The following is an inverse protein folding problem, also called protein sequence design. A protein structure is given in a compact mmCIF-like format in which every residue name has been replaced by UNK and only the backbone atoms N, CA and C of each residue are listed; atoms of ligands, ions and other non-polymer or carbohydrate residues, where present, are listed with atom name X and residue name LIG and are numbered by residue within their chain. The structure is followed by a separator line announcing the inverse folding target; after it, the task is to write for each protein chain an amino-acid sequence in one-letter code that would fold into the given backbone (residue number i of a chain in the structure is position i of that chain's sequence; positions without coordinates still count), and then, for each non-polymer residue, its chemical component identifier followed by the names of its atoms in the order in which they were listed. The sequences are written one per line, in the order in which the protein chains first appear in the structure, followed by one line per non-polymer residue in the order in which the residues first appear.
data_IF_993261306881
#
_entry.id   IF_993261306881
#
_cell.length_a   1.000
_cell.length_b   1.000
_cell.length_c   1.000
_cell.angle_alpha   90.00
_cell.angle_beta   90.00
_cell.angle_gamma   90.00
#
_symmetry.space_group_name_H-M   'P 1'
#
loop_
_entity.id
_entity.type
_entity.pdbx_description
1 polymer ?
#
# COMPACT_ATOMS: atom_id res chain seq x y z
N UNK A 1 16.45 24.41 37.16
CA UNK A 1 15.14 24.96 36.73
C UNK A 1 15.33 24.76 35.22
N UNK A 2 15.99 23.66 34.28
CA UNK A 2 16.32 24.25 32.84
C UNK A 2 14.97 23.35 32.61
N UNK A 3 14.08 24.12 31.22
CA UNK A 3 12.82 23.22 30.88
C UNK A 3 12.91 22.31 30.40
N UNK A 4 11.49 21.74 30.07
CA UNK A 4 11.06 20.60 29.55
C UNK A 4 10.97 20.87 27.88
N UNK A 5 12.39 20.71 27.26
CA UNK A 5 11.94 20.62 25.51
C UNK A 5 11.22 19.53 25.76
N UNK A 6 9.81 19.72 25.90
CA UNK A 6 9.16 18.87 24.75
C UNK A 6 9.75 18.33 23.76
N UNK A 7 10.23 17.46 23.20
CA UNK A 7 10.52 16.81 22.07
C UNK A 7 8.80 16.27 21.56
N UNK A 8 8.57 17.29 20.63
CA UNK A 8 7.33 17.55 19.62
C UNK A 8 8.00 16.28 18.70
N UNK A 9 7.95 14.75 19.21
CA UNK A 9 8.29 13.77 18.79
C UNK A 9 6.77 13.60 17.99
N UNK A 10 7.35 13.85 16.45
CA UNK A 10 6.12 13.53 15.61
C UNK A 10 5.83 11.96 15.43
N UNK A 11 4.32 11.59 15.74
CA UNK A 11 4.31 10.52 15.77
C UNK A 11 5.17 9.58 14.34
N UNK A 12 5.57 8.27 14.70
CA UNK A 12 6.55 7.73 13.46
C UNK A 12 5.36 7.27 12.80
N UNK A 13 5.47 7.18 11.39
CA UNK A 13 4.46 6.62 10.10
C UNK A 13 4.42 4.96 10.61
N UNK A 14 2.71 4.77 10.93
CA UNK A 14 2.57 3.54 11.27
C UNK A 14 2.22 2.75 9.83
N UNK A 15 2.72 1.48 10.16
CA UNK A 15 2.79 0.24 8.69
C UNK A 15 1.78 -0.67 8.89
N UNK A 16 0.94 -0.71 9.72
CA UNK A 16 -0.20 -1.63 10.09
C UNK A 16 -1.70 -1.19 8.79
N UNK A 17 -2.11 -0.18 9.03
CA UNK A 17 -2.83 0.30 8.68
C UNK A 17 -2.93 0.42 6.55
N UNK A 18 -1.69 1.25 6.67
CA UNK A 18 -1.19 1.21 5.10
C UNK A 18 -1.07 -0.60 4.55
N UNK A 19 -0.45 -1.64 5.32
CA UNK A 19 -0.32 -3.08 4.70
C UNK A 19 -1.87 -3.10 5.28
N UNK A 20 -2.77 -2.88 5.64
CA UNK A 20 -3.78 -3.60 5.52
C UNK A 20 -4.62 -2.93 4.03
N UNK A 21 -4.48 -1.93 4.03
CA UNK A 21 -5.07 -1.35 2.95
C UNK A 21 -4.18 -1.93 1.42
N UNK A 22 -3.07 -2.01 1.47
CA UNK A 22 -2.44 -2.36 0.17
C UNK A 22 -2.84 -3.90 0.26
N UNK A 23 -3.08 -5.10 1.19
CA UNK A 23 -3.83 -6.35 1.06
C UNK A 23 -4.94 -6.24 0.48
N UNK A 24 -6.43 -5.23 1.25
CA UNK A 24 -7.43 -5.39 0.96
C UNK A 24 -7.32 -4.85 -0.88
N UNK A 25 -6.28 -3.89 -1.58
CA UNK A 25 -6.29 -3.33 -2.92
C UNK A 25 -5.79 -4.70 -4.18
N UNK A 26 -4.81 -5.06 -2.94
CA UNK A 26 -4.16 -6.47 -3.99
C UNK A 26 -5.48 -7.59 -3.72
N UNK A 27 -6.28 -8.24 -3.30
CA UNK A 27 -7.26 -9.06 -3.44
C UNK A 27 -8.28 -8.16 -4.40
N UNK A 28 -8.68 -6.78 -3.74
CA UNK A 28 -9.68 -6.84 -4.78
C UNK A 28 -9.27 -6.75 -6.36
N UNK A 29 -8.15 -6.63 -6.54
CA UNK A 29 -7.23 -6.85 -7.88
C UNK A 29 -7.54 -8.41 -8.43
N UNK A 30 -7.10 -8.98 -7.62
CA UNK A 30 -6.76 -10.54 -7.83
C UNK A 30 -8.63 -10.86 -8.12
N UNK A 31 -9.46 -10.57 -7.47
CA UNK A 31 -11.14 -11.05 -7.67
C UNK A 31 -11.61 -10.56 -8.71
N UNK A 32 -11.15 -9.10 -8.93
CA UNK A 32 -11.85 -8.58 -10.39
C UNK A 32 -11.43 -9.45 -11.51
N UNK A 33 -10.15 -9.75 -11.78
CA UNK A 33 -9.17 -10.23 -12.98
C UNK A 33 -10.05 -11.35 -12.75
N UNK A 34 -9.72 -12.36 -11.48
CA UNK A 34 -10.42 -13.46 -11.11
C UNK A 34 -11.67 -13.81 -12.06
N UNK A 35 -12.59 -13.13 -11.55
CA UNK A 35 -13.91 -12.89 -12.36
C UNK A 35 -14.43 -12.89 -13.55
N UNK A 36 -13.22 -11.74 -14.23
CA UNK A 36 -13.35 -11.83 -15.50
C UNK A 36 -12.69 -13.35 -16.17
N UNK A 37 -11.41 -13.85 -15.35
CA UNK A 37 -11.21 -15.17 -16.64
C UNK A 37 -11.88 -16.38 -16.12
N UNK A 38 -12.56 -16.45 -14.97
CA UNK A 38 -13.43 -17.99 -14.67
C UNK A 38 -14.26 -18.51 -15.72
N UNK A 39 -14.90 -17.67 -16.26
CA UNK A 39 -15.69 -18.23 -16.96
C UNK A 39 -14.51 -18.79 -18.31
N UNK A 40 -13.73 -19.07 -18.68
CA UNK A 40 -12.50 -19.18 -19.63
C UNK A 40 -12.06 -21.18 -19.03
N UNK A 41 -12.61 -22.03 -20.20
CA UNK A 41 -11.86 -23.17 -20.32
C UNK A 41 -10.23 -23.45 -20.91
N UNK A 42 -10.11 -22.38 -22.01
CA UNK A 42 -9.05 -22.02 -22.15
C UNK A 42 -7.65 -22.04 -21.10
N UNK A 43 -6.66 -23.08 -21.35
CA UNK A 43 -5.46 -23.28 -20.52
C UNK A 43 -5.15 -21.90 -20.12
N UNK A 44 -4.54 -21.46 -21.75
CA UNK A 44 -3.75 -20.43 -22.01
C UNK A 44 -4.10 -19.12 -21.74
N UNK A 45 -6.04 -18.79 -21.81
CA UNK A 45 -6.50 -17.69 -21.20
C UNK A 45 -6.31 -17.58 -19.60
N UNK A 46 -6.45 -18.46 -18.85
CA UNK A 46 -6.43 -18.85 -17.82
C UNK A 46 -5.20 -18.13 -17.32
N UNK A 47 -3.73 -19.03 -18.20
CA UNK A 47 -2.84 -18.03 -18.01
C UNK A 47 -2.05 -17.02 -18.03
N UNK A 48 -2.97 -16.40 -18.98
CA UNK A 48 -3.25 -14.71 -19.22
C UNK A 48 -3.59 -13.85 -17.92
N UNK A 49 -4.54 -13.87 -17.55
CA UNK A 49 -5.81 -13.77 -16.93
C UNK A 49 -4.36 -13.73 -15.48
N UNK A 50 -4.25 -14.90 -14.93
CA UNK A 50 -2.93 -14.90 -13.59
C UNK A 50 -2.11 -13.76 -13.83
N UNK A 51 -1.02 -14.12 -15.07
CA UNK A 51 -0.43 -12.90 -14.96
C UNK A 51 -0.50 -11.35 -15.13
N UNK A 52 -2.04 -11.38 -15.95
CA UNK A 52 -2.49 -9.81 -15.84
C UNK A 52 -2.89 -9.07 -14.13
N UNK A 53 -3.46 -10.57 -13.45
CA UNK A 53 -3.76 -10.59 -11.93
C UNK A 53 -2.65 -10.38 -11.47
N UNK A 54 -1.18 -11.04 -11.18
CA UNK A 54 0.01 -11.09 -10.82
C UNK A 54 0.49 -9.61 -11.02
N UNK A 55 0.54 -8.71 -12.22
CA UNK A 55 1.49 -7.63 -12.72
C UNK A 55 0.45 -6.29 -12.02
N UNK A 56 -0.80 -6.67 -11.68
CA UNK A 56 -1.88 -5.70 -11.31
C UNK A 56 -1.51 -5.61 -9.29
N UNK A 57 -1.59 -6.91 -9.34
CA UNK A 57 -0.66 -6.56 -7.90
C UNK A 57 0.75 -6.46 -7.30
N UNK A 58 1.51 -6.01 -8.40
CA UNK A 58 2.88 -6.12 -8.14
C UNK A 58 2.55 -4.51 -8.03
N UNK A 59 2.03 -3.52 -9.06
CA UNK A 59 2.16 -2.69 -9.26
C UNK A 59 1.24 -1.73 -7.99
N UNK A 60 0.10 -2.20 -7.33
CA UNK A 60 -0.31 -1.72 -6.18
C UNK A 60 0.47 -1.87 -4.91
N UNK A 61 1.58 -2.84 -5.27
CA UNK A 61 2.15 -3.18 -4.24
C UNK A 61 3.54 -1.94 -4.05
N UNK A 62 4.07 -1.94 -5.41
CA UNK A 62 5.39 -0.57 -5.40
C UNK A 62 4.37 0.52 -4.74
N UNK A 63 3.30 0.99 -5.71
CA UNK A 63 2.69 1.95 -5.39
C UNK A 63 2.22 2.01 -4.17
N UNK A 64 1.88 1.44 -3.34
CA UNK A 64 1.72 1.55 -1.57
C UNK A 64 3.20 1.31 -0.81
N UNK A 65 4.01 0.74 -1.14
CA UNK A 65 5.14 0.95 -0.89
C UNK A 65 5.95 2.48 -1.14
N UNK A 66 5.70 2.70 -2.69
CA UNK A 66 6.24 4.20 -2.72
C UNK A 66 5.83 5.52 -1.84
N UNK A 67 4.66 5.01 -1.44
CA UNK A 67 3.85 6.05 -0.76
C UNK A 67 4.38 5.72 0.95
N UNK A 68 4.46 4.37 1.01
CA UNK A 68 5.12 4.09 2.68
C UNK A 68 6.07 5.15 2.52
N UNK A 69 7.15 5.18 1.88
CA UNK A 69 8.82 5.44 2.02
C UNK A 69 8.99 6.65 1.93
N UNK A 70 8.18 7.43 0.99
CA UNK A 70 8.13 8.77 1.16
C UNK A 70 7.26 9.88 1.79
N UNK A 71 6.51 8.90 2.95
CA UNK A 71 6.29 9.50 4.70
C UNK A 71 7.13 9.15 5.47
N UNK A 72 8.22 7.86 5.54
CA UNK A 72 9.51 8.04 6.02
C UNK A 72 10.61 8.94 5.73
N UNK A 73 10.41 9.30 4.38
CA UNK A 73 11.21 10.56 3.71
C UNK A 73 10.86 11.61 4.59
N UNK A 74 9.79 12.32 4.57
CA UNK A 74 9.15 13.17 5.25
C UNK A 74 9.22 13.14 6.57
N UNK A 75 9.00 12.69 7.28
CA UNK A 75 9.65 12.54 8.70
C UNK A 75 10.81 12.35 9.18
N UNK A 76 11.65 11.94 8.24
CA UNK A 76 13.42 12.10 8.72
C UNK A 76 13.61 13.35 7.93
N UNK A 77 12.48 14.08 7.17
CA UNK A 77 12.83 15.89 7.00
C UNK A 77 12.34 16.51 8.07
N UNK A 78 11.99 16.33 9.35
CA UNK A 78 11.46 16.94 10.19
C UNK A 78 10.10 17.72 9.69
N UNK A 79 9.26 16.93 8.27
CA UNK A 79 8.43 17.86 7.75
C UNK A 79 7.45 17.49 8.75
N UNK A 80 5.87 18.20 9.00
CA UNK A 80 4.87 18.16 10.06
C UNK A 80 4.19 16.62 8.68
N UNK A 81 4.28 15.71 9.31
CA UNK A 81 3.55 14.65 8.50
C UNK A 81 2.21 14.62 9.18
N UNK A 82 1.34 15.14 8.34
CA UNK A 82 -0.46 14.85 8.58
C UNK A 82 -0.45 13.55 8.65
N UNK A 83 -0.27 13.30 9.81
CA UNK A 83 -0.99 11.63 10.06
C UNK A 83 -3.00 12.37 9.67
N UNK A 84 -3.27 12.23 8.55
CA UNK A 84 -5.04 11.82 8.02
C UNK A 84 -5.26 10.38 8.66
N UNK A 85 -6.30 10.59 9.18
CA UNK A 85 -7.30 8.84 9.81
C UNK A 85 -6.83 7.91 8.31
N UNK A 86 -7.16 8.60 7.13
CA UNK A 86 -7.40 7.89 5.92
C UNK A 86 -6.27 7.54 4.79
N UNK A 87 -4.85 8.16 5.60
CA UNK A 87 -3.48 8.01 5.11
C UNK A 87 -2.37 6.54 5.23
#
# INVERSE_FOLDING_TARGET
MAGDASSESHPSPGFVLPGLRCAAEMALVGVIVGLVGLPTESPLVLAAVALTALFGMVVVLFWALNRHVRRWIRYAQGKPTRLSIFD
#
